data_IF_701690713725
#
_entry.id   IF_701690713725
#
_cell.length_a   1.000
_cell.length_b   1.000
_cell.length_c   1.000
_cell.angle_alpha   90.00
_cell.angle_beta   90.00
_cell.angle_gamma   90.00
#
_symmetry.space_group_name_H-M   'P 1'
#
loop_
_entity.id
_entity.type
_entity.pdbx_description
1 polymer ?
#
# COMPACT_ATOMS: atom_id res chain seq x y z
N UNK A 1 -4.10 22.20 -21.33
CA UNK A 1 -2.65 22.69 -21.62
C UNK A 1 -2.22 23.83 -21.14
N UNK A 2 -1.43 24.27 -19.87
CA UNK A 2 -1.28 25.36 -19.96
C UNK A 2 -0.36 26.40 -20.72
N UNK A 3 -0.56 27.50 -21.15
CA UNK A 3 0.04 28.49 -22.19
C UNK A 3 1.67 29.03 -21.52
N UNK A 4 2.61 28.01 -21.77
CA UNK A 4 4.13 28.35 -21.50
C UNK A 4 5.10 29.43 -21.67
N UNK A 5 4.30 30.14 -23.00
CA UNK A 5 5.17 31.08 -23.70
C UNK A 5 5.23 32.33 -23.19
N UNK A 6 6.75 32.82 -23.06
CA UNK A 6 6.81 34.25 -22.78
C UNK A 6 6.11 35.49 -23.54
N UNK A 7 5.83 36.56 -22.81
CA UNK A 7 4.66 37.27 -23.36
C UNK A 7 5.71 38.74 -24.78
N UNK A 8 5.26 38.37 -25.39
CA UNK A 8 6.32 39.55 -26.44
C UNK A 8 6.24 40.73 -25.75
N UNK A 9 5.78 41.14 -25.16
CA UNK A 9 5.45 42.54 -24.31
C UNK A 9 6.07 42.94 -23.77
N UNK A 10 5.93 42.04 -22.26
CA UNK A 10 6.83 42.12 -20.92
C UNK A 10 7.74 40.84 -20.66
N UNK A 11 7.75 40.43 -21.12
CA UNK A 11 8.44 38.83 -20.74
C UNK A 11 8.34 37.90 -20.08
N UNK A 12 7.13 38.12 -19.06
CA UNK A 12 6.44 37.18 -18.13
C UNK A 12 5.69 35.88 -18.73
N UNK A 13 5.36 35.25 -18.04
CA UNK A 13 4.92 34.06 -18.54
C UNK A 13 4.14 33.39 -17.37
N UNK A 14 2.45 34.71 -17.78
CA UNK A 14 1.68 34.96 -16.90
C UNK A 14 0.15 35.04 -17.66
N UNK A 15 -0.38 34.34 -17.60
CA UNK A 15 -1.54 34.29 -18.66
C UNK A 15 -2.87 33.90 -18.18
N UNK A 16 -4.04 34.68 -18.65
CA UNK A 16 -5.55 34.82 -18.11
C UNK A 16 -6.10 34.30 -19.72
N UNK A 17 -7.30 33.67 -19.07
CA UNK A 17 -7.90 33.50 -20.50
C UNK A 17 -9.71 34.19 -20.83
N UNK A 18 -9.43 35.21 -21.57
CA UNK A 18 -10.96 35.62 -21.95
C UNK A 18 -11.85 34.55 -22.05
N UNK A 19 -13.76 34.79 -21.85
CA UNK A 19 -14.40 33.40 -22.48
C UNK A 19 -14.43 33.47 -24.07
N UNK A 20 -13.93 34.19 -24.43
CA UNK A 20 -14.14 34.10 -25.65
C UNK A 20 -13.05 32.86 -26.47
N UNK A 21 -12.15 32.31 -24.89
CA UNK A 21 -10.98 31.24 -25.49
C UNK A 21 -9.44 32.27 -25.70
N UNK A 22 -9.40 33.55 -25.71
CA UNK A 22 -8.09 34.24 -26.15
C UNK A 22 -7.94 34.43 -25.21
N UNK A 23 -5.83 34.22 -25.50
CA UNK A 23 -5.02 34.51 -23.79
C UNK A 23 -5.11 35.94 -24.05
N UNK A 24 -4.82 36.26 -22.83
CA UNK A 24 -4.08 37.70 -22.68
C UNK A 24 -3.21 37.55 -21.27
N UNK A 25 -2.01 38.65 -21.44
CA UNK A 25 -0.64 38.38 -20.19
C UNK A 25 -1.32 39.35 -19.27
N UNK A 26 -1.58 38.81 -18.00
CA UNK A 26 -2.11 39.34 -17.03
C UNK A 26 -0.92 40.36 -16.06
N UNK A 27 0.07 40.58 -16.68
CA UNK A 27 0.88 41.74 -15.99
C UNK A 27 0.81 42.59 -17.08
N UNK A 28 0.66 42.50 -18.62
CA UNK A 28 0.84 44.22 -19.37
C UNK A 28 -0.49 44.04 -20.65
N UNK A 29 -1.61 43.15 -20.08
CA UNK A 29 -2.93 42.99 -20.65
C UNK A 29 -2.94 42.70 -22.59
N UNK A 30 -1.84 42.66 -22.74
CA UNK A 30 -1.33 42.26 -23.82
C UNK A 30 -2.16 40.80 -24.50
N UNK A 31 -3.31 40.84 -25.55
CA UNK A 31 -3.76 39.71 -25.95
C UNK A 31 -3.43 38.48 -27.44
N UNK A 32 -3.04 37.64 -26.96
CA UNK A 32 -2.50 36.96 -27.84
C UNK A 32 -3.26 36.28 -29.17
N UNK A 33 -3.06 36.38 -30.43
CA UNK A 33 -4.12 35.70 -31.18
C UNK A 33 -4.25 34.11 -31.25
N UNK A 34 -3.57 33.71 -30.20
CA UNK A 34 -3.64 32.17 -30.20
C UNK A 34 -5.01 31.74 -29.19
N UNK A 35 -6.47 31.50 -29.60
CA UNK A 35 -7.31 30.88 -29.02
C UNK A 35 -7.09 29.37 -28.71
N UNK A 36 -7.35 29.00 -27.40
CA UNK A 36 -7.93 27.51 -26.91
C UNK A 36 -9.36 27.20 -27.92
N UNK A 37 -8.95 26.00 -28.17
CA UNK A 37 -10.30 25.30 -28.64
C UNK A 37 -11.06 25.12 -27.71
N UNK A 38 -12.00 25.10 -27.83
CA UNK A 38 -13.43 25.51 -26.52
C UNK A 38 -13.82 24.03 -26.86
N UNK A 39 -13.43 22.90 -25.91
CA UNK A 39 -14.61 21.39 -26.35
C UNK A 39 -16.09 21.85 -25.98
N UNK A 40 -16.83 21.91 -27.14
CA UNK A 40 -18.45 22.38 -26.46
C UNK A 40 -18.92 21.30 -25.81
N UNK A 41 -19.23 21.13 -24.88
CA UNK A 41 -20.08 20.23 -24.00
C UNK A 41 -21.74 20.30 -24.33
N UNK A 42 -22.25 20.16 -25.40
CA UNK A 42 -23.20 20.22 -25.66
C UNK A 42 -23.63 18.58 -26.78
N UNK A 43 -24.44 18.38 -26.32
CA UNK A 43 -25.20 16.69 -26.91
C UNK A 43 -26.19 17.06 -28.21
N UNK A 44 -26.07 17.08 -29.49
CA UNK A 44 -27.13 16.70 -30.66
C UNK A 44 -26.93 15.77 -31.53
N UNK A 45 -27.53 14.75 -31.58
CA UNK A 45 -27.56 13.65 -32.17
C UNK A 45 -27.71 13.75 -34.03
N UNK A 46 -26.75 12.84 -34.73
CA UNK A 46 -26.85 12.63 -36.32
C UNK A 46 -26.78 13.80 -37.14
N UNK A 47 -26.18 13.81 -38.08
CA UNK A 47 -26.54 14.42 -39.44
C UNK A 47 -24.84 13.43 -40.16
N UNK A 48 -24.58 12.70 -41.11
CA UNK A 48 -23.97 12.33 -41.88
C UNK A 48 -23.85 13.14 -43.12
N UNK A 49 -22.36 13.59 -43.57
CA UNK A 49 -21.34 14.06 -44.01
C UNK A 49 -20.60 13.48 -44.97
N UNK A 50 -19.95 12.75 -45.78
CA UNK A 50 -18.66 12.31 -46.56
C UNK A 50 -17.88 13.38 -46.50
N UNK A 51 -16.28 12.99 -45.87
CA UNK A 51 -15.63 14.28 -46.88
C UNK A 51 -14.23 12.52 -46.96
N UNK A 52 -13.78 12.87 -48.28
CA UNK A 52 -12.53 12.30 -48.14
C UNK A 52 -11.81 13.34 -48.53
N UNK A 53 -10.54 12.94 -47.52
CA UNK A 53 -9.11 13.57 -47.74
C UNK A 53 -8.02 12.56 -47.58
N UNK A 54 -7.19 12.39 -48.48
CA UNK A 54 -6.63 11.60 -48.81
C UNK A 54 -4.86 12.32 -48.47
N UNK A 55 -4.38 11.31 -47.41
CA UNK A 55 -2.66 12.31 -47.20
C UNK A 55 -2.25 12.99 -45.69
N UNK A 56 -1.87 12.26 -45.23
CA UNK A 56 -0.48 12.04 -44.28
C UNK A 56 -0.49 11.29 -43.46
N UNK A 57 -0.57 9.62 -43.37
CA UNK A 57 0.04 9.11 -42.10
C UNK A 57 1.67 9.73 -41.63
N UNK A 58 1.01 10.89 -40.98
CA UNK A 58 2.14 10.88 -39.33
C UNK A 58 1.29 9.68 -38.71
N UNK A 59 1.81 8.53 -38.84
CA UNK A 59 1.79 7.47 -37.47
C UNK A 59 2.19 8.15 -36.37
N UNK A 60 1.27 8.98 -35.38
CA UNK A 60 1.84 8.99 -34.13
C UNK A 60 1.84 7.85 -33.86
N UNK A 61 3.14 7.20 -33.11
CA UNK A 61 3.19 6.05 -32.55
C UNK A 61 2.28 6.39 -31.12
N UNK A 62 0.91 5.95 -31.83
CA UNK A 62 0.04 5.60 -30.37
C UNK A 62 0.84 4.94 -29.33
N UNK A 63 1.10 5.31 -28.48
CA UNK A 63 2.55 4.84 -26.99
C UNK A 63 1.96 3.96 -26.43
N UNK A 64 1.65 2.73 -27.06
CA UNK A 64 1.13 1.26 -26.74
C UNK A 64 2.07 1.28 -25.03
N UNK A 65 1.43 1.69 -23.99
CA UNK A 65 1.77 1.76 -22.73
C UNK A 65 2.85 0.17 -22.43
N UNK A 66 3.83 0.72 -21.71
CA UNK A 66 5.11 -0.16 -21.69
C UNK A 66 4.36 -1.63 -21.37
N UNK A 67 4.94 -2.77 -21.47
CA UNK A 67 4.27 -3.81 -20.61
C UNK A 67 4.74 -3.29 -19.28
N UNK A 68 4.30 -3.66 -18.38
CA UNK A 68 4.74 -4.25 -16.52
C UNK A 68 4.21 -4.92 -15.84
N UNK A 69 4.85 -5.23 -15.05
CA UNK A 69 4.34 -6.37 -13.94
C UNK A 69 3.54 -6.04 -12.46
N UNK A 70 2.70 -6.53 -11.94
CA UNK A 70 2.31 -6.01 -10.55
C UNK A 70 3.19 -5.47 -9.49
N UNK A 71 4.43 -6.18 -9.22
CA UNK A 71 5.60 -6.12 -8.49
C UNK A 71 5.93 -4.47 -9.16
N UNK A 72 6.45 -4.20 -9.71
CA UNK A 72 6.74 -3.03 -10.59
C UNK A 72 6.15 -1.72 -10.10
N UNK A 73 4.52 -1.98 -9.42
CA UNK A 73 3.04 -1.45 -9.31
C UNK A 73 3.26 -1.38 -7.54
N UNK A 74 3.34 -2.16 -6.76
CA UNK A 74 4.06 -2.37 -5.90
C UNK A 74 5.53 -1.31 -5.33
N UNK A 75 6.22 -1.69 -5.88
CA UNK A 75 7.83 -0.98 -5.99
C UNK A 75 7.17 0.54 -6.27
N UNK A 76 6.94 1.33 -6.77
CA UNK A 76 6.48 2.84 -7.10
C UNK A 76 5.51 3.35 -5.87
N UNK A 77 4.45 2.04 -5.38
CA UNK A 77 3.63 2.72 -4.18
C UNK A 77 4.42 2.99 -3.28
N UNK A 78 5.65 1.99 -2.91
CA UNK A 78 6.19 1.79 -1.87
C UNK A 78 7.43 2.77 -2.02
N UNK A 79 7.70 3.19 -2.70
CA UNK A 79 8.75 4.58 -3.29
C UNK A 79 7.78 5.48 -2.99
N UNK A 80 6.40 6.13 -3.14
CA UNK A 80 6.00 6.76 -3.08
C UNK A 80 5.82 7.29 -1.45
N UNK A 81 5.34 6.16 -0.84
CA UNK A 81 5.67 6.45 0.52
C UNK A 81 6.72 6.55 1.19
N UNK A 82 7.80 5.76 1.04
CA UNK A 82 9.04 6.14 1.76
C UNK A 82 9.53 7.66 1.37
N UNK A 83 8.98 8.17 0.29
CA UNK A 83 9.72 9.76 0.15
C UNK A 83 8.15 10.64 0.74
N UNK A 84 7.37 10.55 1.07
CA UNK A 84 6.26 10.53 1.76
C UNK A 84 7.07 10.66 3.60
N UNK A 85 7.11 9.89 4.04
CA UNK A 85 7.75 9.31 5.25
C UNK A 85 8.95 10.30 5.61
N UNK A 86 10.29 9.93 4.54
CA UNK A 86 11.05 11.19 4.39
C UNK A 86 11.15 12.54 4.43
N UNK A 87 9.76 12.92 3.67
CA UNK A 87 9.14 14.35 3.51
C UNK A 87 8.79 14.89 5.50
N UNK A 88 8.27 13.53 5.92
CA UNK A 88 7.83 13.25 7.83
C UNK A 88 8.79 13.77 8.48
N UNK A 89 10.34 13.73 8.01
CA UNK A 89 11.38 14.02 8.84
C UNK A 89 12.03 12.49 9.11
N UNK A 90 12.01 11.45 8.66
CA UNK A 90 11.85 10.07 9.19
C UNK A 90 13.53 10.19 8.30
N UNK A 91 14.77 9.10 8.35
CA UNK A 91 16.11 9.37 8.10
C UNK A 91 15.60 8.52 6.77
N UNK A 92 16.30 9.35 5.65
CA UNK A 92 16.57 8.55 4.38
C UNK A 92 17.35 7.42 3.84
N UNK A 93 17.90 6.94 5.17
CA UNK A 93 18.48 5.68 5.40
C UNK A 93 17.60 4.42 5.32
N UNK A 94 16.35 5.00 6.16
CA UNK A 94 14.96 4.23 5.84
C UNK A 94 14.77 3.51 4.15
N UNK A 95 14.69 4.47 3.32
CA UNK A 95 14.02 4.59 2.06
C UNK A 95 15.01 3.50 1.47
N UNK A 96 16.65 4.36 1.35
CA UNK A 96 17.62 3.66 0.36
C UNK A 96 18.47 2.66 0.83
N UNK A 97 18.39 2.48 2.22
CA UNK A 97 19.42 0.99 2.85
C UNK A 97 18.65 0.25 3.30
N UNK A 98 17.34 0.79 3.80
CA UNK A 98 16.58 -0.92 4.77
C UNK A 98 15.32 -1.03 4.06
N UNK A 99 14.42 0.07 3.59
CA UNK A 99 13.34 -0.78 2.93
C UNK A 99 13.67 -1.43 1.34
N UNK A 100 15.07 -0.33 0.41
CA UNK A 100 15.01 -1.15 -0.63
C UNK A 100 15.30 -2.31 -0.45
N UNK A 101 16.42 -2.87 0.80
CA UNK A 101 16.82 -4.13 1.04
C UNK A 101 15.65 -5.37 1.27
N UNK A 102 14.78 -4.83 1.96
CA UNK A 102 13.44 -5.37 2.44
C UNK A 102 13.08 -6.02 1.36
N UNK A 103 12.65 -5.07 0.32
CA UNK A 103 11.76 -5.27 -1.03
C UNK A 103 12.98 -6.41 -2.02
N UNK A 104 13.96 -5.87 -2.21
CA UNK A 104 15.06 -7.12 -3.18
C UNK A 104 14.50 -8.07 -2.65
N UNK A 105 15.12 -8.00 -1.12
CA UNK A 105 14.76 -9.52 -0.65
C UNK A 105 13.21 -10.26 -0.73
N UNK A 106 12.20 -9.68 -0.76
CA UNK A 106 11.06 -10.34 -0.86
C UNK A 106 11.21 -10.37 -2.33
N UNK A 107 11.32 -9.64 -3.78
CA UNK A 107 11.16 -9.82 -4.97
C UNK A 107 11.98 -11.35 -5.27
N UNK A 108 13.56 -11.59 -4.38
CA UNK A 108 14.35 -12.25 -4.62
C UNK A 108 13.78 -13.83 -4.01
N UNK A 109 12.98 -13.95 -3.03
CA UNK A 109 11.92 -14.83 -2.63
C UNK A 109 10.92 -15.37 -3.15
N UNK A 110 10.30 -14.77 -3.69
CA UNK A 110 9.01 -14.96 -4.44
C UNK A 110 9.79 -15.06 -6.01
N UNK A 111 10.83 -15.21 -6.14
CA UNK A 111 11.00 -15.06 -7.49
C UNK A 111 10.27 -14.11 -8.83
N UNK A 112 10.15 -13.12 -8.14
CA UNK A 112 9.48 -12.10 -8.93
C UNK A 112 10.63 -11.24 -9.90
N UNK A 113 12.25 -11.25 -9.23
CA UNK A 113 13.25 -10.53 -9.47
C UNK A 113 14.47 -10.81 -9.00
N UNK A 114 15.48 -10.70 -9.24
CA UNK A 114 17.01 -11.28 -9.42
C UNK A 114 17.30 -12.11 -8.83
N UNK A 115 16.60 -13.06 -9.49
CA UNK A 115 17.22 -14.73 -9.53
C UNK A 115 17.23 -15.52 -10.86
N UNK A 116 17.98 -16.25 -10.40
CA UNK A 116 18.80 -16.67 -11.92
C UNK A 116 18.06 -17.65 -13.14
N UNK A 117 16.09 -18.10 -12.78
CA UNK A 117 15.28 -17.51 -13.41
C UNK A 117 13.95 -17.45 -13.04
N UNK A 118 13.73 -16.61 -13.27
CA UNK A 118 12.76 -15.91 -13.21
C UNK A 118 10.96 -16.98 -13.13
N UNK A 119 9.98 -16.65 -12.75
CA UNK A 119 8.67 -17.43 -12.63
C UNK A 119 8.18 -17.23 -13.57
N UNK A 120 8.11 -17.28 -14.74
CA UNK A 120 7.63 -17.57 -15.93
C UNK A 120 8.09 -17.62 -17.55
N UNK A 121 9.08 -18.20 -17.38
CA UNK A 121 9.83 -19.11 -18.19
C UNK A 121 9.00 -20.49 -18.47
N UNK A 122 8.18 -20.81 -19.62
CA UNK A 122 8.16 -21.67 -20.67
C UNK A 122 8.94 -21.96 -20.86
N UNK A 123 9.98 -23.18 -20.45
CA UNK A 123 10.90 -23.63 -21.41
C UNK A 123 10.26 -23.70 -22.70
N UNK A 124 10.53 -22.56 -24.09
CA UNK A 124 9.90 -22.82 -25.23
C UNK A 124 11.50 -24.09 -25.14
N UNK A 125 10.88 -25.29 -25.36
CA UNK A 125 11.78 -26.12 -26.09
C UNK A 125 12.17 -25.75 -27.26
N UNK A 126 13.42 -25.58 -27.26
CA UNK A 126 14.26 -25.33 -28.60
C UNK A 126 13.57 -26.91 -29.66
N UNK A 127 13.46 -26.47 -30.49
CA UNK A 127 13.06 -27.30 -31.98
C UNK A 127 14.28 -27.67 -32.09
N UNK A 128 15.23 -28.67 -31.66
CA UNK A 128 16.42 -29.35 -32.29
C UNK A 128 15.72 -30.21 -33.25
N UNK A 129 16.10 -29.62 -34.34
CA UNK A 129 16.26 -30.81 -35.39
C UNK A 129 16.65 -32.29 -35.60
N UNK A 130 16.29 -32.77 -36.19
CA UNK A 130 16.90 -34.08 -36.27
C UNK A 130 18.29 -34.49 -36.82
N UNK A 131 18.61 -35.29 -36.17
CA UNK A 131 19.64 -36.53 -36.60
C UNK A 131 20.12 -37.52 -36.11
N UNK A 132 19.42 -38.69 -36.74
CA UNK A 132 19.38 -40.27 -36.47
C UNK A 132 21.16 -40.37 -36.08
N UNK A 133 21.02 -41.48 -34.89
CA UNK A 133 21.56 -42.74 -34.92
C UNK A 133 21.21 -43.80 -33.87
N UNK A 134 20.78 -44.75 -33.89
CA UNK A 134 20.51 -45.63 -32.83
C UNK A 134 21.74 -46.75 -32.42
N UNK A 135 21.80 -46.37 -31.14
CA UNK A 135 21.92 -47.68 -30.01
C UNK A 135 21.52 -48.12 -29.30
N UNK A 136 21.07 -49.26 -28.76
CA UNK A 136 20.24 -50.15 -27.92
C UNK A 136 20.61 -50.34 -26.56
N UNK A 137 20.06 -50.41 -25.60
CA UNK A 137 20.07 -50.63 -24.41
C UNK A 137 18.78 -50.39 -22.92
N UNK A 138 18.11 -51.39 -23.18
CA UNK A 138 16.77 -51.50 -22.01
C UNK A 138 17.72 -51.25 -20.55
N UNK A 139 16.50 -50.64 -19.58
CA UNK A 139 15.85 -51.23 -18.25
C UNK A 139 15.07 -50.03 -17.57
N UNK A 140 14.05 -50.35 -17.54
CA UNK A 140 13.04 -49.99 -16.20
C UNK A 140 12.13 -49.02 -16.34
N UNK A 141 10.97 -48.84 -16.41
CA UNK A 141 9.87 -47.99 -15.72
C UNK A 141 9.65 -48.57 -14.25
N UNK A 142 8.52 -47.67 -14.04
CA UNK A 142 7.55 -48.11 -13.67
C UNK A 142 6.20 -46.90 -14.05
N UNK A 143 5.40 -47.09 -15.44
CA UNK A 143 4.26 -46.22 -15.31
C UNK A 143 3.68 -46.65 -14.14
N UNK A 144 3.17 -45.22 -13.53
CA UNK A 144 1.42 -45.47 -12.85
C UNK A 144 1.09 -43.91 -13.15
N UNK A 145 -0.14 -43.93 -14.09
CA UNK A 145 -1.53 -43.03 -14.61
C UNK A 145 -2.00 -43.47 -13.52
N UNK A 146 -2.44 -42.58 -12.38
CA UNK A 146 -3.88 -43.23 -11.46
C UNK A 146 -4.22 -41.36 -11.59
N UNK A 147 -5.52 -41.50 -12.52
CA UNK A 147 -6.51 -40.85 -12.30
C UNK A 147 -7.45 -40.39 -10.88
N UNK A 148 -7.48 -38.93 -10.69
CA UNK A 148 -8.61 -38.78 -9.58
C UNK A 148 -9.45 -38.27 -10.23
N UNK A 149 -10.50 -39.19 -10.70
CA UNK A 149 -12.17 -38.93 -10.65
C UNK A 149 -12.60 -38.04 -9.38
N UNK A 150 -12.96 -37.51 -9.80
CA UNK A 150 -14.29 -36.27 -8.98
C UNK A 150 -15.00 -37.27 -8.23
N UNK A 151 -15.09 -36.70 -7.01
CA UNK A 151 -16.51 -37.41 -6.32
C UNK A 151 -17.06 -35.92 -5.53
N UNK A 152 -18.30 -35.59 -5.62
CA UNK A 152 -19.24 -34.84 -5.00
C UNK A 152 -19.58 -35.48 -3.82
N UNK A 153 -19.68 -33.68 -2.72
CA UNK A 153 -20.87 -34.25 -1.90
C UNK A 153 -20.38 -32.55 -1.00
N UNK A 154 -21.52 -32.41 -1.71
CA UNK A 154 -22.60 -30.83 -0.64
C UNK A 154 -22.33 -30.24 0.55
N UNK A 155 -22.26 -29.71 1.12
CA UNK A 155 -22.34 -28.24 1.92
C UNK A 155 -22.45 -27.16 1.69
N UNK A 156 -23.83 -26.62 1.66
CA UNK A 156 -23.78 -25.23 1.39
C UNK A 156 -22.95 -23.47 1.89
N UNK A 157 -23.04 -23.05 1.13
CA UNK A 157 -24.20 -21.20 1.44
C UNK A 157 -23.76 -20.54 0.41
N UNK A 158 -25.21 -20.08 0.11
CA UNK A 158 -25.15 -18.73 -1.03
C UNK A 158 -24.33 -17.92 -0.61
N UNK A 159 -23.99 -17.18 -1.41
CA UNK A 159 -24.28 -15.63 -2.09
C UNK A 159 -23.66 -15.46 -3.19
N UNK A 160 -25.23 -14.73 -4.12
CA UNK A 160 -24.82 -14.72 -5.57
C UNK A 160 -24.08 -13.53 -6.36
N UNK A 161 -23.83 -13.74 -7.20
CA UNK A 161 -23.21 -13.19 -8.11
C UNK A 161 -22.76 -13.49 -9.62
N UNK A 162 -24.37 -13.77 -9.87
CA UNK A 162 -24.05 -14.57 -11.21
C UNK A 162 -23.36 -13.54 -12.39
N UNK A 163 -22.49 -13.66 -13.19
CA UNK A 163 -22.22 -13.03 -14.48
C UNK A 163 -21.87 -14.66 -15.22
N UNK A 164 -22.22 -14.94 -16.24
CA UNK A 164 -21.83 -15.77 -16.98
C UNK A 164 -20.51 -16.11 -17.63
N UNK A 165 -19.53 -17.17 -17.40
CA UNK A 165 -18.12 -16.98 -18.30
C UNK A 165 -18.67 -18.03 -19.20
N UNK A 166 -18.92 -17.68 -20.87
CA UNK A 166 -19.13 -17.85 -22.02
C UNK A 166 -17.40 -18.41 -22.67
N UNK A 167 -17.25 -19.44 -22.78
CA UNK A 167 -15.95 -20.00 -23.47
C UNK A 167 -16.04 -19.92 -24.61
N UNK A 168 -15.68 -18.75 -25.27
CA UNK A 168 -15.52 -18.81 -26.77
C UNK A 168 -14.41 -18.72 -27.15
N UNK A 169 -13.59 -19.90 -28.06
CA UNK A 169 -12.47 -19.98 -28.29
C UNK A 169 -12.15 -19.15 -29.72
N UNK A 170 -11.85 -17.97 -29.36
CA UNK A 170 -11.52 -16.75 -30.94
C UNK A 170 -9.93 -16.69 -30.63
N UNK A 171 -9.89 -17.03 -32.29
CA UNK A 171 -8.59 -16.40 -33.06
C UNK A 171 -8.08 -15.47 -32.65
N UNK A 172 -6.35 -15.71 -32.81
CA UNK A 172 -5.52 -14.67 -32.96
C UNK A 172 -5.78 -13.76 -33.65
N UNK A 173 -5.94 -11.87 -33.37
CA UNK A 173 -6.08 -10.83 -33.85
C UNK A 173 -6.70 -9.79 -33.40
N UNK A 174 -6.36 -9.31 -32.56
CA UNK A 174 -6.45 -7.84 -31.98
C UNK A 174 -6.18 -7.26 -30.72
N UNK A 175 -4.78 -6.24 -30.93
CA UNK A 175 -4.00 -5.41 -29.97
C UNK A 175 -5.23 -4.85 -29.05
N UNK A 176 -5.59 -5.57 -27.74
CA UNK A 176 -5.98 -4.91 -26.19
C UNK A 176 -5.57 -5.26 -25.32
N UNK A 177 -4.17 -5.21 -25.10
CA UNK A 177 -3.41 -4.65 -23.91
C UNK A 177 -2.91 -3.71 -23.08
N UNK A 178 -4.21 -3.52 -22.30
CA UNK A 178 -3.58 -2.15 -21.40
C UNK A 178 -4.19 -2.82 -20.28
N UNK A 179 -3.17 -2.85 -19.08
CA UNK A 179 -2.83 -3.64 -17.88
C UNK A 179 -1.87 -4.50 -17.77
N UNK A 180 -1.42 -4.66 -16.56
CA UNK A 180 -0.28 -5.55 -16.04
C UNK A 180 -0.36 -6.68 -16.54
N UNK A 181 1.08 -7.28 -16.79
CA UNK A 181 1.22 -8.77 -17.79
C UNK A 181 1.08 -10.11 -16.67
N UNK A 182 1.37 -9.17 -15.67
CA UNK A 182 0.61 -10.95 -14.67
C UNK A 182 -0.35 -10.06 -14.34
N UNK A 183 -1.18 -9.62 -13.69
CA UNK A 183 -2.19 -9.20 -13.09
C UNK A 183 -3.20 -10.16 -12.91
N UNK A 184 -3.59 -10.93 -13.69
CA UNK A 184 -4.96 -11.99 -13.98
C UNK A 184 -3.78 -13.12 -13.35
N UNK A 185 -2.92 -13.34 -13.26
CA UNK A 185 -2.14 -14.60 -12.76
C UNK A 185 -1.90 -14.29 -11.35
N UNK A 186 -1.60 -12.55 -11.13
CA UNK A 186 -1.40 -12.52 -9.71
C UNK A 186 -2.53 -12.46 -8.57
N UNK A 187 -3.89 -13.15 -9.20
CA UNK A 187 -4.97 -13.05 -8.39
C UNK A 187 -5.30 -14.41 -8.57
N UNK A 188 -5.04 -15.22 -9.68
CA UNK A 188 -5.47 -16.69 -9.78
C UNK A 188 -4.41 -18.03 -9.01
N UNK A 189 -3.36 -17.54 -8.87
CA UNK A 189 -2.43 -18.09 -8.74
C UNK A 189 -2.54 -18.59 -7.13
N UNK A 190 -3.29 -19.52 -6.60
CA UNK A 190 -3.04 -20.15 -5.34
C UNK A 190 -1.29 -20.46 -5.13
N UNK A 191 -1.17 -19.38 -4.73
CA UNK A 191 0.84 -19.93 -4.02
C UNK A 191 0.22 -19.96 -2.55
N UNK A 192 0.05 -21.64 -2.73
CA UNK A 192 0.31 -22.06 -0.89
C UNK A 192 1.48 -21.80 -0.89
N UNK A 193 2.96 -21.49 -1.33
CA UNK A 193 4.59 -21.32 -1.12
C UNK A 193 4.80 -20.43 -0.69
N UNK A 194 3.98 -19.09 -1.46
CA UNK A 194 4.58 -17.78 -1.28
C UNK A 194 3.46 -16.73 -0.96
N UNK A 195 3.94 -15.74 -0.49
CA UNK A 195 3.32 -14.23 0.56
C UNK A 195 3.04 -13.49 -0.77
N UNK A 196 1.77 -13.55 -1.09
CA UNK A 196 1.48 -12.36 -2.08
C UNK A 196 1.46 -11.36 -1.18
N UNK A 197 1.73 -10.05 -2.49
CA UNK A 197 2.15 -8.43 -1.87
C UNK A 197 0.55 -8.26 -2.19
N UNK A 198 0.17 -7.59 -0.84
CA UNK A 198 -0.67 -6.77 -1.06
C UNK A 198 -1.00 -5.50 -0.61
N UNK A 199 -2.01 -4.43 -0.51
CA UNK A 199 -1.68 -2.86 -0.02
C UNK A 199 -1.30 -2.62 0.77
N UNK A 200 -1.78 -3.24 2.23
CA UNK A 200 -1.73 -3.10 3.19
C UNK A 200 -0.27 -3.95 3.92
N UNK A 201 0.37 -4.96 2.70
CA UNK A 201 2.01 -4.90 2.99
C UNK A 201 2.48 -4.06 2.78
N UNK A 202 2.68 -3.07 1.71
CA UNK A 202 2.83 -1.88 1.51
C UNK A 202 3.32 -0.84 2.59
N UNK A 203 2.27 -0.47 3.45
CA UNK A 203 2.40 0.12 4.88
C UNK A 203 3.22 -0.90 5.72
N UNK A 204 2.84 -2.66 6.17
CA UNK A 204 3.59 -3.05 6.39
C UNK A 204 5.69 -3.03 6.22
N UNK A 205 5.64 -3.14 5.37
CA UNK A 205 7.34 -2.91 4.70
C UNK A 205 7.70 -1.51 5.67
N UNK A 206 6.84 -0.07 5.46
CA UNK A 206 7.66 0.96 6.01
C UNK A 206 7.36 1.47 7.20
N UNK A 207 6.21 0.48 7.93
CA UNK A 207 6.69 0.11 9.49
C UNK A 207 7.68 -0.85 10.00
N UNK A 208 8.18 -1.81 9.34
CA UNK A 208 8.95 -2.74 9.36
C UNK A 208 10.25 -1.69 9.34
N UNK A 209 10.36 -0.90 8.27
CA UNK A 209 11.65 -0.09 7.81
C UNK A 209 11.88 1.15 9.48
N UNK A 210 10.57 1.43 9.97
CA UNK A 210 10.89 2.36 10.52
C UNK A 210 11.38 1.82 12.03
N UNK A 211 10.65 0.16 12.35
CA UNK A 211 10.82 -0.32 13.57
C UNK A 211 12.69 -0.91 13.87
N UNK A 212 13.36 -1.42 12.05
CA UNK A 212 14.62 -1.84 12.15
C UNK A 212 15.60 -0.35 12.76
N UNK A 213 14.67 0.92 12.32
CA UNK A 213 15.49 2.12 12.30
C UNK A 213 15.54 2.48 13.68
N UNK A 214 14.40 2.16 14.71
CA UNK A 214 13.63 2.46 16.08
C UNK A 214 13.32 4.01 15.58
N UNK A 215 13.39 4.33 14.46
CA UNK A 215 12.08 5.90 14.62
C UNK A 215 11.11 5.81 15.42
N UNK A 216 10.85 6.84 15.53
CA UNK A 216 9.80 7.63 16.66
C UNK A 216 8.47 7.49 16.26
N UNK A 217 8.23 7.02 15.02
CA UNK A 217 6.80 6.99 14.31
C UNK A 217 6.38 5.38 14.38
N UNK A 218 5.32 5.41 15.54
CA UNK A 218 4.45 4.17 15.88
C UNK A 218 3.24 4.06 14.33
N UNK A 219 2.58 2.60 14.56
CA UNK A 219 1.98 1.83 13.84
C UNK A 219 0.43 3.32 13.43
N UNK A 220 0.18 3.48 14.62
CA UNK A 220 -0.81 4.22 14.83
C UNK A 220 -0.64 5.44 14.09
N UNK A 221 0.64 6.06 14.10
CA UNK A 221 0.84 7.30 13.58
C UNK A 221 0.79 7.11 12.00
N UNK A 222 1.75 5.57 11.59
CA UNK A 222 1.58 5.98 10.08
C UNK A 222 0.22 5.52 9.60
N UNK A 223 -0.46 4.79 10.29
CA UNK A 223 -1.91 4.72 9.71
C UNK A 223 -2.54 6.00 9.71
N UNK A 224 -2.23 6.56 11.27
CA UNK A 224 -2.93 7.94 10.75
C UNK A 224 -2.75 9.03 9.85
N UNK A 225 -1.18 8.46 9.25
CA UNK A 225 -0.69 9.87 8.22
C UNK A 225 -1.08 9.31 6.81
N UNK A 226 -1.25 7.89 6.86
CA UNK A 226 -2.00 7.19 5.41
C UNK A 226 -3.73 7.58 5.64
N UNK A 227 -4.22 7.98 7.04
CA UNK A 227 -6.00 8.26 6.70
C UNK A 227 -6.27 10.11 6.60
N UNK A 228 -5.08 10.71 6.77
CA UNK A 228 -4.99 12.08 6.60
C UNK A 228 -4.44 12.21 5.37
N UNK A 229 -3.70 11.34 4.93
CA UNK A 229 -3.35 12.03 3.23
C UNK A 229 -2.19 12.18 3.21
N UNK A 230 -1.42 12.48 4.31
CA UNK A 230 0.28 12.37 4.18
C UNK A 230 0.83 11.32 3.59
N UNK A 231 0.24 10.10 3.67
CA UNK A 231 1.10 9.16 3.22
C UNK A 231 0.69 8.32 1.82
N UNK A 232 0.77 7.95 0.92
CA UNK A 232 -0.33 7.89 -0.14
C UNK A 232 -0.55 6.55 0.15
N UNK A 233 -1.79 6.24 0.08
CA UNK A 233 -2.09 4.63 0.46
C UNK A 233 -3.69 4.77 -0.49
N UNK A 234 -4.75 5.20 0.11
CA UNK A 234 -5.88 5.52 -1.22
C UNK A 234 -5.24 6.02 -2.42
N UNK A 235 -6.21 5.65 -3.37
CA UNK A 235 -6.24 6.30 -4.62
C UNK A 235 -4.40 6.18 -5.30
N UNK A 236 -3.73 5.19 -4.74
CA UNK A 236 -1.69 5.63 -5.06
C UNK A 236 -1.41 5.60 -6.31
N UNK A 237 -2.85 5.26 -7.36
CA UNK A 237 -2.86 4.97 -8.92
C UNK A 237 -3.06 5.98 -9.56
N UNK A 238 -3.26 7.03 -8.94
CA UNK A 238 -3.35 8.48 -9.53
C UNK A 238 -1.14 9.23 -9.51
N UNK A 239 -0.45 8.20 -8.81
CA UNK A 239 0.48 8.68 -9.38
C UNK A 239 1.63 7.96 -9.91
N UNK A 240 1.06 6.65 -10.74
CA UNK A 240 1.38 5.99 -11.72
C UNK A 240 1.96 6.44 -12.95
N UNK A 241 2.91 6.73 -13.73
CA UNK A 241 3.16 7.13 -15.07
C UNK A 241 2.02 6.70 -15.97
N UNK A 242 2.16 7.49 -16.99
CA UNK A 242 1.10 7.63 -18.07
C UNK A 242 0.88 6.35 -18.96
N UNK A 243 2.78 5.85 -18.70
CA UNK A 243 2.98 4.33 -19.27
C UNK A 243 2.68 3.25 -18.61
N UNK A 244 2.16 3.31 -17.72
CA UNK A 244 1.69 2.19 -16.84
C UNK A 244 0.31 2.31 -16.32
N UNK A 245 -0.39 2.32 -16.82
CA UNK A 245 -1.92 2.20 -17.16
C UNK A 245 -2.52 1.17 -16.46
N UNK A 246 -3.50 1.64 -15.47
CA UNK A 246 -4.17 -0.08 -14.54
C UNK A 246 -5.48 -0.34 -15.56
N UNK A 247 -5.68 -1.42 -15.71
CA UNK A 247 -6.68 -2.13 -16.18
C UNK A 247 -7.28 -3.11 -15.43
N UNK A 248 -8.79 -3.32 -15.76
CA UNK A 248 -9.10 -4.81 -15.46
C UNK A 248 -8.64 -5.73 -13.30
N UNK A 249 -8.52 -5.93 -13.96
CA UNK A 249 -7.68 -6.91 -12.27
C UNK A 249 -6.95 -6.01 -11.69
N UNK A 250 -5.75 -5.14 -12.65
CA UNK A 250 -5.09 -4.29 -12.01
C UNK A 250 -5.96 -3.17 -10.64
N UNK A 251 -6.58 -2.74 -11.12
CA UNK A 251 -7.25 -1.70 -10.35
C UNK A 251 -8.01 -2.46 -8.95
N UNK A 252 -8.29 -4.20 -9.31
CA UNK A 252 -9.23 -4.56 -7.88
C UNK A 252 -7.33 -4.62 -6.90
N UNK A 253 -6.17 -4.65 -7.23
CA UNK A 253 -4.91 -4.45 -6.71
C UNK A 253 -4.45 -2.71 -5.85
N UNK A 254 -4.60 -2.40 -6.86
CA UNK A 254 -4.73 -0.70 -6.46
C UNK A 254 -5.18 0.32 -6.20
N UNK A 255 -6.55 -0.27 -6.37
CA UNK A 255 -7.49 0.72 -6.22
C UNK A 255 -8.00 0.40 -4.67
N UNK A 256 -7.64 1.14 -4.06
CA UNK A 256 -8.04 0.65 -2.57
C UNK A 256 -9.40 1.90 -2.02
N UNK A 257 -10.10 1.45 -1.48
CA UNK A 257 -11.39 1.88 -1.34
C UNK A 257 -11.54 2.28 0.34
N UNK A 258 -10.99 1.01 1.47
CA UNK A 258 -10.97 0.96 2.58
C UNK A 258 -9.50 1.65 3.12
N UNK A 259 -9.89 2.28 4.64
CA UNK A 259 -8.62 2.65 5.23
C UNK A 259 -8.01 1.93 6.10
N UNK A 260 -6.87 1.19 6.06
CA UNK A 260 -5.76 0.62 6.55
C UNK A 260 -6.03 0.60 7.90
N UNK A 261 -6.17 -0.90 7.89
CA UNK A 261 -6.51 -1.75 9.19
C UNK A 261 -5.23 -2.19 10.47
N UNK A 262 -5.23 -1.54 11.77
CA UNK A 262 -3.92 -1.73 12.32
C UNK A 262 -3.89 -3.55 12.46
N UNK A 263 -4.42 -4.75 12.94
CA UNK A 263 -4.61 -5.86 13.18
C UNK A 263 -3.96 -6.34 11.58
N UNK A 264 -4.11 -5.82 10.53
CA UNK A 264 -3.86 -6.21 9.24
C UNK A 264 -2.95 -6.12 9.04
N UNK A 265 -2.21 -4.59 9.38
CA UNK A 265 -0.98 -3.91 8.71
C UNK A 265 0.00 -4.84 9.64
N UNK A 266 -0.32 -4.93 10.87
CA UNK A 266 0.86 -5.38 12.22
C UNK A 266 0.99 -6.90 12.05
N UNK A 267 0.20 -7.41 11.25
CA UNK A 267 -0.45 -9.32 11.31
C UNK A 267 0.55 -9.12 10.03
N UNK A 268 0.50 -8.47 8.82
CA UNK A 268 1.21 -9.01 7.80
C UNK A 268 2.89 -8.47 7.88
N UNK A 269 2.99 -7.30 8.59
CA UNK A 269 4.79 -6.74 8.73
C UNK A 269 5.49 -8.36 9.89
N UNK A 270 4.60 -8.96 10.69
CA UNK A 270 5.07 -10.54 11.40
C UNK A 270 5.37 -11.15 10.40
N UNK A 271 4.19 -11.50 9.41
CA UNK A 271 4.27 -12.60 8.61
C UNK A 271 5.87 -11.89 7.36
N UNK A 272 5.78 -11.05 6.86
CA UNK A 272 6.59 -10.49 6.41
C UNK A 272 8.04 -10.61 6.72
N UNK A 273 7.83 -10.35 7.98
CA UNK A 273 9.48 -10.16 9.00
C UNK A 273 10.00 -12.42 8.78
N UNK A 274 9.01 -12.80 9.00
CA UNK A 274 9.26 -14.09 9.39
C UNK A 274 10.00 -14.90 7.45
N UNK A 275 8.74 -14.10 6.73
CA UNK A 275 8.88 -14.86 5.02
C UNK A 275 9.93 -14.47 4.64
N UNK A 276 10.55 -13.28 4.97
CA UNK A 276 11.82 -12.77 4.84
C UNK A 276 13.38 -13.76 5.34
N UNK A 277 12.78 -14.05 6.63
CA UNK A 277 13.66 -15.01 7.56
C UNK A 277 14.72 -13.41 7.88
N UNK A 278 14.18 -12.49 8.18
CA UNK A 278 14.92 -11.38 9.08
C UNK A 278 15.29 -11.75 10.27
N UNK A 279 17.05 -11.42 11.30
CA UNK A 279 17.33 -10.95 11.94
C UNK A 279 16.79 -10.62 13.46
N UNK A 280 16.81 -10.94 14.20
CA UNK A 280 16.48 -10.33 15.40
C UNK A 280 16.94 -8.95 14.95
N UNK A 281 16.00 -8.04 15.13
CA UNK A 281 15.98 -6.35 14.84
C UNK A 281 16.93 -5.68 16.14
N UNK A 282 17.19 -4.65 16.14
CA UNK A 282 17.50 -4.19 16.60
C UNK A 282 16.80 -4.12 17.95
N UNK A 283 17.88 -3.57 19.39
CA UNK A 283 17.19 -3.69 20.05
C UNK A 283 16.62 -2.48 20.89
N UNK A 284 15.31 -1.98 21.19
CA UNK A 284 14.49 -1.34 22.32
C UNK A 284 14.76 -1.41 23.56
N UNK A 285 16.08 -0.36 23.67
CA UNK A 285 15.86 0.10 24.96
C UNK A 285 15.27 1.65 25.76
N UNK A 286 15.39 2.09 26.99
CA UNK A 286 14.89 2.97 27.37
C UNK A 286 14.67 3.76 26.85
N UNK A 287 16.27 4.59 26.42
CA UNK A 287 16.27 5.73 25.28
C UNK A 287 15.42 6.06 24.28
N UNK A 288 14.96 4.74 23.17
CA UNK A 288 13.82 4.85 21.96
C UNK A 288 12.77 5.30 22.67
N UNK A 289 12.33 5.92 21.45
CA UNK A 289 11.16 6.84 21.77
C UNK A 289 9.75 5.11 21.43
N UNK A 290 10.17 4.06 21.06
CA UNK A 290 9.43 3.08 21.08
C UNK A 290 9.23 2.62 22.71
N UNK A 291 10.09 2.95 23.58
CA UNK A 291 9.97 2.23 24.65
C UNK A 291 8.55 2.53 25.45
N UNK A 292 8.34 1.60 26.27
CA UNK A 292 6.41 2.55 26.96
C UNK A 292 7.11 3.53 28.14
N UNK A 293 7.79 3.87 28.32
CA UNK A 293 8.14 5.20 29.36
C UNK A 293 7.82 6.22 28.63
N UNK A 294 8.65 6.16 27.46
CA UNK A 294 8.27 7.17 26.58
C UNK A 294 7.26 7.60 25.50
N UNK A 295 7.06 6.29 24.82
CA UNK A 295 5.68 6.20 24.87
C UNK A 295 4.31 6.66 25.35
N UNK A 296 4.32 6.53 27.15
CA UNK A 296 3.49 6.43 27.80
C UNK A 296 3.47 8.39 28.40
N UNK A 297 4.69 9.05 27.85
CA UNK A 297 5.01 10.33 28.48
C UNK A 297 4.51 11.04 27.20
N UNK A 298 4.25 10.31 25.97
CA UNK A 298 3.61 10.92 24.83
C UNK A 298 2.33 11.35 24.91
N UNK A 299 2.06 10.37 24.83
CA UNK A 299 0.12 9.83 25.25
C UNK A 299 -1.00 10.65 26.32
N UNK A 300 0.59 10.58 27.41
CA UNK A 300 -0.07 11.56 28.82
C UNK A 300 -0.46 12.87 27.77
N UNK A 301 0.70 13.35 27.39
CA UNK A 301 0.59 15.09 26.58
C UNK A 301 -0.29 15.54 25.63
N UNK A 302 -0.62 13.63 24.98
CA UNK A 302 -1.69 14.02 23.54
C UNK A 302 -2.75 14.07 24.32
N UNK A 303 -3.32 13.25 25.39
CA UNK A 303 -4.22 13.09 25.65
C UNK A 303 -4.55 14.30 26.96
N UNK A 304 -3.90 15.71 27.11
CA UNK A 304 -3.58 16.79 27.85
C UNK A 304 -4.07 15.82 29.44
N UNK A 305 -3.41 15.11 29.69
CA UNK A 305 -3.45 14.03 31.16
C UNK A 305 -2.15 14.48 32.12
N UNK A 306 -2.74 14.43 33.28
CA UNK A 306 -1.28 15.48 34.59
C UNK A 306 -0.32 14.40 33.88
N UNK A 307 1.17 15.22 33.96
CA UNK A 307 2.59 14.71 33.61
C UNK A 307 3.17 13.64 34.78
N UNK A 308 2.34 13.82 36.04
CA UNK A 308 2.44 13.49 37.42
C UNK A 308 2.06 11.42 37.43
N UNK A 309 1.01 11.41 35.96
CA UNK A 309 0.94 9.57 36.30
C UNK A 309 2.08 8.72 35.66
N UNK A 310 3.04 10.07 34.79
CA UNK A 310 4.17 9.31 34.02
C UNK A 310 4.89 8.36 35.57
N UNK A 311 4.93 8.93 36.00
CA UNK A 311 6.08 8.59 37.54
C UNK A 311 5.30 7.12 37.67
N UNK A 312 3.61 7.07 37.91
CA UNK A 312 3.21 5.83 37.83
C UNK A 312 3.25 4.68 36.74
N UNK A 313 3.27 5.21 35.11
CA UNK A 313 3.09 4.26 34.43
C UNK A 313 4.45 3.46 34.17
N UNK A 314 5.63 4.61 34.52
CA UNK A 314 6.62 3.72 34.87
C UNK A 314 7.22 2.53 35.93
N UNK A 315 6.41 2.87 36.93
CA UNK A 315 6.58 1.62 38.15
C UNK A 315 5.54 0.96 37.94
N UNK A 316 4.73 1.29 37.06
CA UNK A 316 3.76 -0.11 36.47
C UNK A 316 4.95 -0.94 35.63
N UNK A 317 5.02 -0.75 34.46
CA UNK A 317 6.18 -0.81 33.07
C UNK A 317 7.24 -1.69 34.43
N UNK A 318 7.77 -1.38 34.88
CA UNK A 318 9.05 -2.05 35.42
C UNK A 318 8.64 -3.22 36.52
N UNK A 319 7.29 -2.95 37.00
CA UNK A 319 6.56 -4.16 37.96
C UNK A 319 6.17 -5.54 36.93
N UNK A 320 6.16 -5.46 36.19
CA UNK A 320 4.84 -6.25 35.08
C UNK A 320 6.60 -6.81 34.19
N UNK A 321 7.65 -6.09 34.17
CA UNK A 321 8.67 -6.40 33.23
C UNK A 321 8.22 -6.54 31.52
N UNK A 322 7.36 -5.38 31.47
CA UNK A 322 7.07 -5.08 29.86
C UNK A 322 8.32 -3.87 29.21
N UNK A 323 9.14 -3.71 30.12
CA UNK A 323 10.47 -2.31 29.63
C UNK A 323 11.26 -3.10 29.07
N UNK A 324 11.56 -4.52 29.46
CA UNK A 324 12.80 -5.23 29.35
C UNK A 324 13.24 -4.96 28.00
N UNK A 325 14.14 -5.09 27.27
CA UNK A 325 14.85 -5.61 26.07
C UNK A 325 13.95 -6.46 25.35
N UNK A 326 13.91 -7.23 25.68
CA UNK A 326 13.97 -9.20 25.42
C UNK A 326 12.50 -8.64 25.14
N UNK A 327 11.53 -8.58 26.02
CA UNK A 327 10.05 -8.56 26.16
C UNK A 327 9.51 -7.41 24.54
N UNK A 328 10.29 -6.65 24.13
CA UNK A 328 10.05 -5.27 23.45
C UNK A 328 10.67 -5.49 21.98
N UNK A 329 11.83 -6.47 21.69
CA UNK A 329 12.80 -6.37 20.74
C UNK A 329 11.68 -7.48 19.83
N UNK A 330 11.86 -7.17 18.48
CA UNK A 330 11.13 -8.08 17.49
C UNK A 330 12.22 -8.85 17.15
N UNK A 331 11.45 -10.39 17.17
CA UNK A 331 12.40 -11.74 16.48
C UNK A 331 11.28 -12.55 15.87
N UNK A 332 11.69 -12.41 14.61
CA UNK A 332 10.92 -12.66 13.68
C UNK A 332 10.87 -14.24 13.60
N UNK A 333 9.83 -14.78 13.30
CA UNK A 333 10.05 -16.53 13.10
C UNK A 333 9.68 -17.58 14.43
N UNK A 334 10.31 -16.56 15.10
CA UNK A 334 9.94 -17.28 16.72
C UNK A 334 8.34 -17.78 17.18
N UNK A 335 8.00 -18.48 16.86
CA UNK A 335 5.89 -18.56 17.80
C UNK A 335 6.39 -18.49 19.24
N UNK A 336 7.34 -18.36 19.92
CA UNK A 336 7.18 -17.83 21.29
C UNK A 336 7.19 -16.69 21.46
N UNK A 337 8.13 -15.52 20.72
CA UNK A 337 7.82 -14.41 21.33
C UNK A 337 6.78 -13.65 20.97
N UNK A 338 6.46 -12.57 22.22
CA UNK A 338 5.56 -12.21 22.13
C UNK A 338 4.91 -11.00 20.97
N UNK A 339 4.39 -10.40 20.07
CA UNK A 339 4.03 -9.87 19.39
C UNK A 339 3.41 -7.95 19.70
N UNK A 340 4.44 -7.64 20.16
CA UNK A 340 4.47 -6.09 20.44
C UNK A 340 3.53 -5.28 19.73
N UNK A 341 2.86 -4.73 20.41
CA UNK A 341 2.00 -3.57 19.91
C UNK A 341 2.26 -2.44 20.73
N UNK A 342 3.50 -1.71 20.53
CA UNK A 342 4.22 -0.74 21.23
C UNK A 342 3.14 0.47 21.72
N UNK A 343 2.57 1.22 21.23
CA UNK A 343 1.32 2.10 20.97
C UNK A 343 0.39 1.31 21.77
N UNK A 344 -0.18 0.25 21.35
CA UNK A 344 -1.24 -0.46 22.19
C UNK A 344 -1.45 -0.20 23.63
N UNK A 345 0.28 -1.06 23.93
CA UNK A 345 1.10 -1.43 25.27
C UNK A 345 1.49 0.00 26.40
N UNK A 346 1.53 0.95 25.48
CA UNK A 346 1.31 2.53 26.09
C UNK A 346 -0.21 2.60 26.67
N UNK A 347 -0.95 2.78 25.51
CA UNK A 347 -2.08 3.14 26.33
C UNK A 347 -2.76 2.61 27.28
N UNK A 348 -2.68 1.47 27.01
CA UNK A 348 -3.11 0.10 28.09
C UNK A 348 -2.67 0.31 29.37
N UNK A 349 -0.90 0.83 29.26
CA UNK A 349 -0.82 0.78 30.75
C UNK A 349 -0.87 2.36 31.28
N UNK A 350 -1.47 3.51 30.39
CA UNK A 350 -2.19 4.54 31.29
C UNK A 350 -3.92 4.35 31.94
N UNK A 351 -3.94 3.41 30.87
CA UNK A 351 -5.60 2.89 31.10
C UNK A 351 -5.40 2.08 32.48
N UNK A 352 -4.37 1.49 33.09
CA UNK A 352 -4.42 0.57 34.11
C UNK A 352 -3.83 1.42 35.05
N UNK A 353 -3.08 2.45 35.36
CA UNK A 353 -2.55 3.87 36.48
C UNK A 353 -3.67 4.32 36.76
N UNK A 354 -4.67 5.01 35.42
CA UNK A 354 -5.86 5.46 36.06
C UNK A 354 -6.92 4.70 36.62
N UNK A 355 -7.12 3.69 36.29
CA UNK A 355 -8.01 2.61 37.07
C UNK A 355 -7.18 2.40 38.45
N UNK A 356 -6.15 1.94 38.93
CA UNK A 356 -5.27 1.95 40.01
C UNK A 356 -5.39 3.18 40.96
N UNK A 357 -5.03 4.87 40.22
CA UNK A 357 -5.14 5.96 40.97
C UNK A 357 -7.03 6.16 41.13
N UNK A 358 -7.78 6.28 40.50
CA UNK A 358 -8.76 6.97 40.65
C UNK A 358 -9.91 5.58 40.75
N UNK A 359 -9.49 4.39 40.65
CA UNK A 359 -10.79 3.59 40.97
C UNK A 359 -11.42 2.88 39.98
N UNK A 360 -11.44 3.63 38.52
CA UNK A 360 -11.91 3.45 37.52
C UNK A 360 -12.70 1.75 37.40
N UNK A 361 -14.02 1.99 37.92
CA UNK A 361 -14.87 0.26 37.59
C UNK A 361 -16.08 0.82 36.80
N UNK A 362 -16.18 1.55 35.52
CA UNK A 362 -17.07 1.54 34.68
C UNK A 362 -18.48 1.89 35.42
N UNK A 363 -18.66 2.01 37.30
CA UNK A 363 -19.79 2.40 37.86
C UNK A 363 -19.67 3.78 38.42
N UNK A 364 -18.43 4.08 39.29
CA UNK A 364 -18.29 5.02 39.98
C UNK A 364 -18.46 6.09 39.32
N UNK A 365 -17.82 6.34 37.87
CA UNK A 365 -17.52 7.28 37.00
C UNK A 365 -18.94 7.68 36.72
N UNK A 366 -20.13 7.14 36.10
CA UNK A 366 -21.52 7.39 35.85
C UNK A 366 -22.15 7.86 37.28
N UNK A 367 -21.89 7.22 38.35
CA UNK A 367 -22.30 7.60 39.90
C UNK A 367 -22.39 9.03 39.99
N UNK A 368 -20.85 9.66 39.88
CA UNK A 368 -20.06 10.80 40.40
C UNK A 368 -20.79 11.73 39.19
N UNK A 369 -20.66 11.09 37.78
CA UNK A 369 -21.29 12.27 36.32
C UNK A 369 -23.13 12.10 37.15
N UNK A 370 -23.92 11.49 37.84
CA UNK A 370 -25.04 11.71 38.03
C UNK A 370 -24.99 12.76 39.32
N UNK A 371 -24.48 12.72 40.15
CA UNK A 371 -24.24 13.43 40.96
C UNK A 371 -23.65 14.92 40.89
N UNK A 372 -22.33 15.45 40.04
CA UNK A 372 -22.58 16.28 39.51
C UNK A 372 -23.44 16.99 38.81
N UNK A 373 -24.04 16.40 37.97
CA UNK A 373 -25.12 16.59 37.04
C UNK A 373 -26.25 17.49 37.92
N UNK A 374 -26.71 16.55 38.93
CA UNK A 374 -27.49 16.95 39.68
C UNK A 374 -27.27 18.21 40.89
N UNK A 375 -25.76 18.63 41.11
CA UNK A 375 -25.60 19.60 41.81
C UNK A 375 -25.16 20.52 41.18
N UNK A 376 -25.40 20.46 39.65
CA UNK A 376 -25.28 21.93 38.79
C UNK A 376 -26.11 22.13 38.49
N UNK A 377 -27.51 21.39 38.15
CA UNK A 377 -29.41 21.64 38.53
C UNK A 377 -28.95 22.81 39.53
N UNK A 378 -29.03 22.48 41.00
CA UNK A 378 -29.20 23.09 41.96
C UNK A 378 -28.34 24.83 41.96
N UNK A 379 -27.34 25.02 41.33
CA UNK A 379 -26.41 26.01 40.83
C UNK A 379 -26.98 27.18 39.95
N UNK A 380 -27.62 26.53 39.47
CA UNK A 380 -28.24 27.54 38.24
C UNK A 380 -29.48 28.18 38.59
N UNK A 381 -29.66 28.34 40.37
CA UNK A 381 -30.45 29.40 41.04
C UNK A 381 -29.90 30.43 41.54
N UNK A 382 -28.57 30.98 41.14
CA UNK A 382 -28.01 32.05 41.51
C UNK A 382 -28.27 33.35 40.78
#
# INVERSE_FOLDING_TARGET
RDFNERCAQCSEVNWGITDGGRFYCRSCHNVTERTREVVNTDFITNTRVQTISKGLRKKEKTDGGCEWYVCEGFQLVLKKQAEALEALGVCPQMKDEVLCNFWRRYLQKTKQAYCGRPAGETVKAVSVCDSSTDVDSEAERPSVLHMLSLSESEGDLQTDCSFASSVSRVSESTSVYSGSVDGSLYLTKNQKENLRMTMPMTLSFCYMALLWLREPMTLSDLLRFAVEGHIPYLNVFQYFPERMKLYGLDLKIFCVESWPVYEEVHSKMLELAAFLELPRFPDITDSCFLHPDMLCMKYLMEANLPDELHNWTCRVVKKISIGETDFLTLVPGNKSTRDVKYDVLAAAVIVVVLKLLFLLDDHYEWLLSDFAEERNKNNKEG
#
